data_IF_257177982892
#
_entry.id   IF_257177982892
#
_cell.length_a   1.000
_cell.length_b   1.000
_cell.length_c   1.000
_cell.angle_alpha   90.00
_cell.angle_beta   90.00
_cell.angle_gamma   90.00
#
_symmetry.space_group_name_H-M   'P 1'
#
loop_
_entity.id
_entity.type
_entity.pdbx_description
1 polymer ?
#
# COMPACT_ATOMS: atom_id res chain seq x y z
N UNK A 1 0.89 11.51 -98.15
CA UNK A 1 1.59 12.40 -98.28
C UNK A 1 0.80 13.96 -97.65
N UNK A 2 1.09 14.65 -96.72
CA UNK A 2 2.66 15.19 -96.52
C UNK A 2 2.52 15.27 -94.69
N UNK A 3 4.49 14.93 -94.50
CA UNK A 3 4.81 15.40 -93.21
C UNK A 3 4.39 17.08 -93.03
N UNK A 4 5.14 17.97 -92.01
CA UNK A 4 6.22 17.30 -91.05
C UNK A 4 5.66 17.76 -89.24
N UNK A 5 6.38 17.81 -88.44
CA UNK A 5 7.64 18.46 -88.11
C UNK A 5 8.34 18.23 -86.68
N UNK A 6 9.59 18.00 -86.49
CA UNK A 6 10.29 18.31 -85.50
C UNK A 6 10.69 19.58 -84.58
N UNK A 7 10.29 19.35 -83.50
CA UNK A 7 11.26 20.10 -82.12
C UNK A 7 11.14 19.24 -81.13
N UNK A 8 12.25 20.01 -80.27
CA UNK A 8 12.84 19.62 -79.33
C UNK A 8 12.93 20.38 -78.41
N UNK A 9 12.56 20.36 -77.45
CA UNK A 9 12.51 20.90 -75.50
C UNK A 9 12.81 19.82 -74.65
N UNK A 10 13.68 20.58 -73.62
CA UNK A 10 14.74 19.96 -72.45
C UNK A 10 14.15 19.87 -71.16
N UNK A 11 14.25 19.38 -70.50
CA UNK A 11 13.95 18.81 -69.04
C UNK A 11 13.85 20.06 -67.92
N UNK A 12 12.94 19.91 -67.10
CA UNK A 12 12.78 20.18 -65.72
C UNK A 12 12.28 19.12 -64.42
N UNK A 13 12.87 18.72 -63.90
CA UNK A 13 12.00 17.71 -62.10
C UNK A 13 12.61 19.03 -61.11
N UNK A 14 11.17 19.42 -60.92
CA UNK A 14 10.26 20.13 -59.73
C UNK A 14 10.62 19.13 -58.66
N UNK A 15 11.31 18.94 -57.60
CA UNK A 15 11.39 18.70 -56.36
C UNK A 15 10.25 19.38 -55.11
N UNK A 16 9.26 18.39 -55.21
CA UNK A 16 8.34 18.83 -54.30
C UNK A 16 8.65 18.51 -53.15
N UNK A 17 9.34 18.89 -52.10
CA UNK A 17 9.40 18.52 -50.69
C UNK A 17 7.51 18.73 -49.89
N UNK A 18 7.21 17.99 -49.51
CA UNK A 18 5.81 18.21 -48.99
C UNK A 18 6.05 18.74 -47.24
N UNK A 19 5.92 20.30 -47.20
CA UNK A 19 5.47 20.64 -45.59
C UNK A 19 4.53 19.72 -45.36
N UNK A 20 4.93 19.12 -43.78
CA UNK A 20 4.17 18.70 -42.83
C UNK A 20 3.30 19.78 -41.94
N UNK A 21 2.22 19.96 -42.15
CA UNK A 21 1.43 21.42 -41.29
C UNK A 21 1.60 20.65 -40.06
N UNK A 22 1.99 21.56 -39.50
CA UNK A 22 1.60 21.14 -37.68
C UNK A 22 0.14 21.63 -37.54
N UNK A 23 -0.63 20.89 -36.97
CA UNK A 23 -1.76 21.48 -36.63
C UNK A 23 -1.99 22.12 -35.04
N UNK A 24 -2.73 23.76 -35.85
CA UNK A 24 -2.45 24.75 -34.07
C UNK A 24 -3.43 24.69 -33.29
N UNK A 25 -3.21 23.54 -32.17
CA UNK A 25 -4.17 23.56 -31.33
C UNK A 25 -4.33 25.19 -30.53
N UNK A 26 -5.36 25.35 -30.29
CA UNK A 26 -5.73 27.06 -29.27
C UNK A 26 -5.84 26.27 -28.00
N UNK A 27 -5.47 27.29 -26.54
CA UNK A 27 -6.11 26.67 -25.36
C UNK A 27 -6.69 27.61 -24.94
N UNK A 28 -7.72 27.54 -24.42
CA UNK A 28 -8.83 28.53 -23.85
C UNK A 28 -8.75 28.59 -21.94
N UNK A 29 -8.44 29.36 -21.31
CA UNK A 29 -8.30 29.36 -20.13
C UNK A 29 -9.07 30.65 -19.25
N UNK A 30 -9.06 30.83 -17.99
CA UNK A 30 -9.59 31.89 -17.33
C UNK A 30 -8.13 32.35 -16.67
N UNK A 31 -8.10 33.80 -16.80
CA UNK A 31 -6.72 34.51 -15.73
C UNK A 31 -7.43 34.91 -14.17
N UNK A 32 -6.51 35.38 -13.61
CA UNK A 32 -6.76 35.90 -12.37
C UNK A 32 -7.80 37.10 -12.41
N UNK A 33 -7.91 37.54 -13.40
CA UNK A 33 -9.01 38.78 -13.39
C UNK A 33 -10.27 38.21 -13.25
N UNK A 34 -10.48 36.98 -14.02
CA UNK A 34 -11.77 36.21 -14.68
C UNK A 34 -11.83 36.41 -16.22
N UNK A 35 -10.48 37.08 -16.92
CA UNK A 35 -10.96 37.01 -18.29
C UNK A 35 -10.87 35.48 -18.59
N UNK A 36 -11.44 35.59 -19.74
CA UNK A 36 -10.99 34.67 -20.70
C UNK A 36 -10.17 34.77 -21.92
N UNK A 37 -8.80 34.03 -21.79
CA UNK A 37 -7.77 34.00 -22.61
C UNK A 37 -7.42 32.51 -23.62
N UNK A 38 -7.06 33.09 -24.97
CA UNK A 38 -7.07 32.30 -25.81
C UNK A 38 -5.94 32.50 -26.34
N UNK A 39 -5.10 31.18 -26.40
CA UNK A 39 -3.23 31.40 -26.34
C UNK A 39 -2.80 30.06 -26.95
N UNK A 40 -2.16 30.56 -27.91
CA UNK A 40 -1.40 29.16 -29.23
C UNK A 40 -0.49 28.30 -28.42
N UNK A 41 0.18 28.91 -26.88
CA UNK A 41 1.86 28.67 -25.83
C UNK A 41 1.52 27.74 -25.48
N UNK A 42 -0.17 27.80 -24.71
CA UNK A 42 -0.18 27.16 -23.71
C UNK A 42 -0.51 27.55 -22.79
N UNK A 43 -1.08 26.64 -21.78
CA UNK A 43 -1.68 27.06 -20.35
C UNK A 43 -0.49 27.95 -19.69
N UNK A 44 -0.76 29.06 -18.99
CA UNK A 44 0.33 29.45 -18.13
C UNK A 44 0.17 28.17 -16.84
N UNK A 45 0.89 27.68 -15.98
CA UNK A 45 1.29 26.87 -14.84
C UNK A 45 0.47 27.38 -13.78
N UNK A 46 -0.17 28.33 -13.76
CA UNK A 46 -0.52 29.29 -12.51
C UNK A 46 -2.36 28.89 -12.53
N UNK A 47 -2.58 29.17 -14.02
CA UNK A 47 -4.04 28.88 -14.52
C UNK A 47 -4.31 27.31 -14.76
N UNK A 48 -3.70 26.30 -15.05
CA UNK A 48 -3.95 25.16 -15.23
C UNK A 48 -4.94 24.50 -14.05
N UNK A 49 -4.30 24.65 -12.40
CA UNK A 49 -5.36 23.94 -11.80
C UNK A 49 -7.19 24.76 -11.38
N UNK A 50 -7.47 25.88 -12.29
CA UNK A 50 -8.66 26.19 -12.67
C UNK A 50 -9.66 25.56 -13.67
N UNK A 51 -8.76 24.27 -14.78
CA UNK A 51 -9.36 23.99 -15.61
C UNK A 51 -9.06 24.97 -16.88
N UNK A 52 -9.26 24.47 -18.35
CA UNK A 52 -9.04 24.76 -19.46
C UNK A 52 -9.80 24.19 -20.11
N UNK A 53 -10.03 24.63 -21.62
CA UNK A 53 -10.46 23.81 -23.15
C UNK A 53 -8.71 23.84 -24.18
N UNK A 54 -8.90 22.56 -24.88
CA UNK A 54 -8.16 22.82 -25.82
C UNK A 54 -9.06 22.83 -27.31
N UNK A 55 -8.68 24.09 -28.21
CA UNK A 55 -9.69 24.23 -29.22
C UNK A 55 -8.82 23.84 -30.36
N UNK A 56 -9.51 23.18 -31.47
CA UNK A 56 -8.98 22.78 -32.68
C UNK A 56 -8.46 24.38 -33.86
N UNK A 57 -8.12 24.39 -34.47
CA UNK A 57 -7.98 25.41 -35.55
C UNK A 57 -8.76 26.10 -36.06
N UNK A 58 -10.05 25.62 -36.02
CA UNK A 58 -11.22 26.00 -36.51
C UNK A 58 -12.55 27.03 -34.93
N UNK A 59 -11.16 27.03 -34.23
CA UNK A 59 -12.08 27.37 -32.99
C UNK A 59 -13.12 26.05 -32.11
N UNK A 60 -13.01 24.72 -32.42
CA UNK A 60 -14.29 23.94 -32.24
C UNK A 60 -13.38 23.62 -30.94
N UNK A 61 -14.08 23.47 -29.92
CA UNK A 61 -13.76 23.02 -28.45
C UNK A 61 -13.19 21.00 -28.57
N UNK A 62 -12.22 20.70 -28.54
CA UNK A 62 -11.72 19.31 -28.50
C UNK A 62 -11.37 18.55 -27.56
N UNK A 63 -11.16 19.26 -27.16
CA UNK A 63 -10.87 18.36 -25.54
C UNK A 63 -10.94 19.82 -24.08
N UNK A 64 -12.00 19.17 -23.04
CA UNK A 64 -12.04 19.74 -21.95
C UNK A 64 -11.04 19.66 -20.27
N UNK A 65 -10.43 20.33 -20.29
CA UNK A 65 -9.93 19.62 -18.84
C UNK A 65 -10.15 20.32 -17.34
N UNK A 66 -10.87 19.71 -16.83
CA UNK A 66 -11.67 20.18 -15.49
C UNK A 66 -10.80 21.08 -14.45
N UNK A 67 -11.07 21.53 -13.72
CA UNK A 67 -10.25 22.05 -12.30
C UNK A 67 -9.92 21.18 -11.52
N UNK A 68 -8.83 21.22 -11.09
CA UNK A 68 -7.78 20.47 -9.98
C UNK A 68 -9.35 20.13 -8.85
N UNK A 69 -9.54 19.09 -8.59
CA UNK A 69 -10.59 18.82 -7.26
C UNK A 69 -10.62 19.78 -6.18
N UNK A 70 -11.26 19.99 -5.30
CA UNK A 70 -11.66 21.08 -4.34
C UNK A 70 -10.58 19.74 -2.82
N UNK A 71 -9.75 20.19 -2.21
CA UNK A 71 -9.06 19.67 -0.91
C UNK A 71 -10.25 18.73 -0.45
N UNK A 72 -11.74 18.96 -0.06
CA UNK A 72 -12.59 17.89 0.32
C UNK A 72 -12.84 16.82 -0.98
N UNK A 73 -12.80 16.53 -2.06
CA UNK A 73 -12.93 16.21 -3.51
C UNK A 73 -11.86 15.37 -3.09
N UNK A 74 -10.89 15.80 -3.46
CA UNK A 74 -9.31 14.91 -3.41
C UNK A 74 -9.15 14.12 -2.25
N UNK A 75 -10.04 14.37 -1.28
CA UNK A 75 -9.67 13.46 -0.07
C UNK A 75 -10.95 12.29 -0.22
N UNK A 76 -11.94 12.50 -0.50
CA UNK A 76 -13.20 11.29 -1.07
C UNK A 76 -12.41 10.52 -1.69
N UNK A 77 -12.28 10.88 -3.32
CA UNK A 77 -11.49 9.81 -4.03
C UNK A 77 -10.04 9.51 -3.60
N UNK A 78 -9.37 10.38 -2.70
CA UNK A 78 -8.46 9.09 -2.08
C UNK A 78 -8.62 8.26 -1.51
N UNK A 79 -9.64 7.89 -0.38
CA UNK A 79 -10.19 7.05 1.16
C UNK A 79 -11.17 6.62 -0.18
N UNK A 80 -12.12 6.45 -1.11
CA UNK A 80 -12.50 5.26 -2.13
C UNK A 80 -11.36 4.65 -3.14
N UNK A 81 -10.26 5.36 -3.31
CA UNK A 81 -9.33 4.61 -4.14
C UNK A 81 -8.37 3.72 -2.93
N UNK A 82 -8.23 4.24 -1.34
CA UNK A 82 -7.37 2.92 -0.90
C UNK A 82 -8.89 2.25 -0.45
N UNK A 83 -9.46 2.09 -0.57
CA UNK A 83 -10.72 1.22 -0.72
C UNK A 83 -11.13 0.55 -1.20
N UNK A 84 -11.34 0.59 -2.62
CA UNK A 84 -11.17 -0.17 -3.95
C UNK A 84 -9.68 -1.03 -4.07
N UNK A 85 -8.90 -0.11 -3.59
CA UNK A 85 -7.19 -0.83 -3.21
C UNK A 85 -7.09 -2.33 -2.03
N UNK A 86 -7.66 -1.83 -0.87
CA UNK A 86 -8.07 -2.77 -0.14
C UNK A 86 -9.34 -3.91 -0.19
N UNK A 87 -9.96 -3.69 -1.04
CA UNK A 87 -10.60 -4.85 -2.07
C UNK A 87 -10.68 -5.51 -2.87
N UNK A 88 -9.19 -4.78 -3.84
CA UNK A 88 -8.72 -5.38 -4.49
C UNK A 88 -8.11 -6.43 -4.33
N UNK A 89 -7.22 -6.38 -2.77
CA UNK A 89 -6.15 -6.99 -2.50
C UNK A 89 -7.46 -8.19 -1.84
N UNK A 90 -8.05 -8.23 -0.93
CA UNK A 90 -8.91 -8.72 -0.28
C UNK A 90 -9.33 -10.35 -1.65
N UNK A 91 -9.95 -9.69 -2.35
CA UNK A 91 -10.34 -10.54 -3.69
C UNK A 91 -9.34 -11.16 -4.53
N UNK A 92 -8.10 -10.72 -4.28
CA UNK A 92 -6.83 -11.44 -5.15
C UNK A 92 -6.27 -12.79 -3.83
N UNK A 93 -6.58 -12.55 -2.22
CA UNK A 93 -6.23 -13.20 -1.53
C UNK A 93 -6.92 -14.49 -1.27
N UNK A 94 -8.19 -14.62 -1.18
CA UNK A 94 -9.37 -14.93 -1.22
C UNK A 94 -10.21 -15.56 -2.45
N UNK A 95 -10.34 -16.76 -2.35
CA UNK A 95 -11.37 -16.58 -4.05
C UNK A 95 -12.74 -17.04 -3.35
N UNK A 96 -13.15 -17.14 -1.59
CA UNK A 96 -14.29 -17.34 -1.20
C UNK A 96 -14.35 -17.05 0.17
N UNK A 97 -15.14 -17.48 1.30
CA UNK A 97 -15.49 -17.03 2.04
C UNK A 97 -14.38 -18.04 3.20
N UNK A 98 -14.47 -19.54 2.65
CA UNK A 98 -13.76 -20.67 3.44
C UNK A 98 -12.08 -19.85 3.10
N UNK A 99 -11.71 -19.79 2.09
CA UNK A 99 -10.51 -19.13 2.08
C UNK A 99 -10.25 -18.46 3.38
N UNK A 100 -10.91 -17.45 3.92
CA UNK A 100 -10.75 -16.71 4.67
C UNK A 100 -10.52 -17.51 6.10
N UNK A 101 -11.57 -18.37 6.06
CA UNK A 101 -11.71 -19.05 7.43
C UNK A 101 -10.53 -20.02 7.70
N UNK A 102 -10.15 -20.94 6.70
CA UNK A 102 -9.20 -21.58 6.88
C UNK A 102 -7.60 -20.96 7.02
N UNK A 103 -7.80 -19.24 6.42
CA UNK A 103 -6.46 -18.69 6.42
C UNK A 103 -6.36 -18.16 8.31
N UNK A 104 -7.53 -17.80 8.82
CA UNK A 104 -7.64 -17.94 10.48
C UNK A 104 -7.45 -18.80 11.07
N UNK A 105 -8.19 -19.88 10.93
CA UNK A 105 -7.17 -21.35 11.68
C UNK A 105 -6.07 -21.55 11.50
N UNK A 106 -5.79 -21.34 10.47
CA UNK A 106 -3.71 -22.01 10.26
C UNK A 106 -3.31 -20.51 11.68
N UNK A 107 -3.22 -19.39 10.95
CA UNK A 107 -2.85 -18.30 12.03
C UNK A 107 -3.07 -18.44 13.15
N UNK A 108 -4.17 -18.32 13.64
CA UNK A 108 -4.72 -18.58 15.13
C UNK A 108 -3.88 -20.42 15.35
N UNK A 109 -3.78 -21.23 15.18
CA UNK A 109 -3.36 -22.47 15.46
C UNK A 109 -1.68 -22.00 15.76
N UNK A 110 -1.03 -21.85 14.41
CA UNK A 110 0.55 -21.07 14.84
C UNK A 110 0.59 -20.18 16.19
N UNK A 111 -0.01 -19.13 16.07
CA UNK A 111 0.13 -18.57 17.31
C UNK A 111 0.09 -19.72 18.59
N UNK A 112 -1.28 -20.32 18.83
CA UNK A 112 -1.32 -21.29 19.61
C UNK A 112 -0.40 -22.20 20.10
N UNK A 113 0.42 -22.02 18.85
CA UNK A 113 1.80 -23.72 18.93
C UNK A 113 2.89 -22.96 19.58
N UNK A 114 3.04 -21.51 19.68
CA UNK A 114 4.48 -20.40 19.60
C UNK A 114 3.89 -19.99 21.05
N UNK A 115 2.70 -19.97 21.47
CA UNK A 115 2.26 -19.31 23.09
C UNK A 115 2.54 -20.97 23.75
N UNK A 116 2.60 -22.02 23.46
CA UNK A 116 2.15 -23.45 24.13
C UNK A 116 4.00 -23.55 24.50
N UNK A 117 4.51 -23.59 23.50
CA UNK A 117 6.33 -23.52 23.43
C UNK A 117 6.63 -22.59 24.59
N UNK A 118 6.00 -21.14 24.55
CA UNK A 118 6.97 -20.45 25.41
C UNK A 118 6.15 -20.58 26.70
N UNK A 119 5.03 -21.08 26.90
CA UNK A 119 5.13 -21.73 28.26
C UNK A 119 5.58 -22.60 28.85
N UNK A 120 5.86 -24.28 28.07
CA UNK A 120 6.86 -24.48 28.37
C UNK A 120 7.94 -24.30 28.82
N UNK A 121 8.88 -23.41 28.26
CA UNK A 121 9.71 -22.91 28.65
C UNK A 121 9.78 -22.08 29.79
N UNK A 122 8.73 -21.44 29.58
CA UNK A 122 8.56 -20.53 31.41
C UNK A 122 8.19 -21.95 32.33
N UNK A 123 8.13 -22.69 32.09
CA UNK A 123 7.59 -24.07 32.85
C UNK A 123 8.95 -24.63 33.97
N UNK A 124 9.67 -24.92 31.94
CA UNK A 124 11.04 -25.35 32.60
C UNK A 124 11.70 -24.28 33.35
N UNK A 125 12.13 -22.99 33.11
CA UNK A 125 12.71 -22.00 33.91
C UNK A 125 12.35 -21.95 35.17
N UNK A 126 11.10 -22.01 35.50
CA UNK A 126 10.42 -21.98 36.79
C UNK A 126 11.02 -23.11 37.82
N UNK A 127 11.29 -24.23 36.98
CA UNK A 127 11.54 -25.38 38.13
C UNK A 127 13.20 -25.16 37.93
N UNK A 128 13.61 -25.24 37.07
CA UNK A 128 15.18 -24.72 37.47
C UNK A 128 15.62 -23.44 38.46
N UNK A 129 14.84 -22.49 38.37
CA UNK A 129 14.75 -21.40 39.34
C UNK A 129 14.60 -22.02 41.03
N UNK A 130 13.35 -22.86 41.11
CA UNK A 130 13.04 -23.44 42.18
C UNK A 130 14.22 -24.64 42.91
N UNK A 131 14.90 -24.83 41.70
CA UNK A 131 16.08 -26.17 42.35
C UNK A 131 17.17 -25.33 42.68
N UNK A 132 17.65 -24.02 42.27
CA UNK A 132 18.98 -23.18 41.80
C UNK A 132 18.17 -22.36 43.71
N UNK A 133 17.10 -21.95 44.08
CA UNK A 133 16.68 -21.52 45.13
C UNK A 133 16.43 -22.52 46.37
N UNK A 134 16.32 -23.74 45.93
CA UNK A 134 16.47 -24.20 47.20
C UNK A 134 18.00 -24.95 47.76
N UNK A 135 18.87 -25.08 46.42
CA UNK A 135 20.31 -24.56 46.78
C UNK A 135 20.86 -23.81 47.94
N UNK A 136 20.63 -22.30 47.72
CA UNK A 136 20.54 -21.28 48.05
C UNK A 136 20.10 -21.30 49.44
N UNK A 137 18.55 -21.70 49.55
CA UNK A 137 18.62 -22.16 50.72
C UNK A 137 19.34 -23.02 51.69
N UNK A 138 19.83 -23.76 51.46
CA UNK A 138 20.70 -25.14 51.95
C UNK A 138 21.69 -24.68 52.52
N UNK A 139 22.62 -23.73 51.62
CA UNK A 139 23.51 -22.83 52.25
C UNK A 139 23.48 -22.21 53.62
N UNK A 140 22.59 -20.84 53.15
CA UNK A 140 21.74 -20.09 54.14
C UNK A 140 21.74 -20.63 55.73
N UNK A 141 20.69 -22.00 55.68
CA UNK A 141 20.32 -22.65 56.34
C UNK A 141 22.00 -23.57 57.78
N UNK A 142 22.62 -23.81 56.41
CA UNK A 142 24.22 -24.31 57.31
C UNK A 142 24.79 -23.26 57.52
N UNK A 143 24.68 -22.00 57.82
CA UNK A 143 25.08 -20.93 58.49
C UNK A 143 26.41 -19.92 57.32
N UNK A 144 26.22 -20.36 56.44
CA UNK A 144 27.32 -20.02 55.48
C UNK A 144 26.62 -19.08 54.10
N UNK A 145 27.47 -18.20 53.74
CA UNK A 145 26.94 -17.46 52.37
C UNK A 145 26.90 -18.13 51.16
N UNK A 146 25.51 -17.40 50.51
CA UNK A 146 25.45 -17.91 49.38
C UNK A 146 26.30 -17.64 48.50
N UNK A 147 27.02 -18.86 47.59
CA UNK A 147 27.42 -18.52 46.30
C UNK A 147 27.00 -17.49 45.34
N UNK A 148 28.02 -16.51 45.46
CA UNK A 148 27.69 -15.01 44.20
C UNK A 148 27.28 -15.37 42.39
N UNK A 149 27.94 -16.62 42.38
CA UNK A 149 28.33 -17.32 40.72
C UNK A 149 26.17 -18.13 41.07
N UNK A 150 25.56 -18.41 41.86
CA UNK A 150 24.24 -19.35 42.42
C UNK A 150 23.29 -17.93 42.40
N UNK A 151 23.75 -16.58 43.00
CA UNK A 151 22.87 -15.83 42.71
C UNK A 151 22.49 -15.21 41.90
N UNK A 152 23.72 -15.01 40.83
CA UNK A 152 23.61 -14.47 39.34
C UNK A 152 22.74 -15.70 38.62
N UNK A 153 23.16 -16.81 38.65
CA UNK A 153 21.88 -17.87 38.24
C UNK A 153 20.99 -17.40 38.22
N UNK A 154 20.46 -17.87 39.74
CA UNK A 154 18.94 -17.40 40.27
C UNK A 154 18.22 -16.05 39.32
N UNK A 155 19.15 -14.80 38.72
CA UNK A 155 18.23 -13.22 38.59
C UNK A 155 18.54 -13.38 36.83
N UNK A 156 19.07 -14.64 36.54
CA UNK A 156 19.19 -14.55 35.00
C UNK A 156 18.00 -15.10 34.55
N UNK A 157 17.76 -16.45 35.26
CA UNK A 157 16.49 -17.38 34.97
C UNK A 157 15.14 -16.52 35.66
N UNK A 158 15.36 -15.55 36.69
CA UNK A 158 14.76 -14.37 36.78
C UNK A 158 14.06 -13.82 35.57
N UNK A 159 15.27 -13.04 34.68
CA UNK A 159 15.01 -12.06 33.79
C UNK A 159 14.18 -13.38 32.81
N UNK A 160 14.76 -14.06 32.78
CA UNK A 160 14.40 -14.64 31.45
C UNK A 160 13.08 -15.22 31.45
N UNK A 161 12.45 -15.48 32.80
CA UNK A 161 11.05 -15.90 33.23
C UNK A 161 10.06 -14.17 32.98
N UNK A 162 10.75 -13.29 32.91
CA UNK A 162 10.18 -11.89 32.83
C UNK A 162 9.98 -11.50 31.28
N UNK A 163 11.38 -12.15 30.07
CA UNK A 163 11.15 -12.28 28.72
C UNK A 163 9.87 -13.20 28.45
N UNK A 164 10.21 -14.15 29.02
CA UNK A 164 8.76 -15.80 28.15
C UNK A 164 7.67 -15.01 28.60
N UNK A 165 7.72 -14.26 30.08
CA UNK A 165 6.12 -13.57 30.16
C UNK A 165 5.55 -12.37 29.28
N UNK A 166 6.61 -11.69 28.62
CA UNK A 166 6.51 -10.61 27.73
C UNK A 166 5.74 -11.34 26.48
N UNK A 167 6.62 -12.25 26.22
CA UNK A 167 6.32 -13.17 24.75
C UNK A 167 4.71 -13.62 24.59
N UNK A 168 4.64 -14.39 25.85
CA UNK A 168 3.45 -14.83 25.97
C UNK A 168 2.40 -14.11 25.63
N UNK A 169 2.52 -12.68 26.86
CA UNK A 169 1.83 -11.89 26.29
C UNK A 169 1.45 -10.80 24.73
N UNK A 170 2.96 -10.73 24.44
CA UNK A 170 2.51 -10.88 23.10
C UNK A 170 2.00 -11.41 22.06
N UNK A 171 2.18 -12.64 21.90
CA UNK A 171 1.85 -13.66 21.10
C UNK A 171 0.31 -13.47 21.33
N UNK A 172 -0.23 -14.11 22.60
CA UNK A 172 -2.18 -13.77 23.31
C UNK A 172 -2.35 -12.15 22.14
N UNK A 173 -1.86 -10.94 22.80
CA UNK A 173 -2.29 -10.33 22.15
C UNK A 173 -2.54 -9.70 20.33
N UNK A 174 -1.37 -10.58 19.90
CA UNK A 174 -1.61 -10.95 18.75
C UNK A 174 -2.38 -11.51 17.98
N UNK A 175 -2.68 -13.07 18.81
CA UNK A 175 -4.31 -13.71 18.47
C UNK A 175 -5.33 -12.95 18.63
N UNK A 176 -5.68 -11.98 19.67
CA UNK A 176 -6.58 -11.14 19.40
C UNK A 176 -7.25 -10.12 18.25
N UNK A 177 -5.69 -10.00 17.96
CA UNK A 177 -5.95 -8.92 16.84
C UNK A 177 -5.71 -9.43 15.40
N UNK A 178 -5.30 -10.80 15.22
CA UNK A 178 -5.38 -11.61 13.70
C UNK A 178 -6.93 -12.01 14.10
N UNK A 179 -8.02 -12.57 15.38
CA UNK A 179 -8.71 -12.48 15.67
C UNK A 179 -9.81 -11.19 14.70
N UNK A 180 -9.47 -10.25 15.81
CA UNK A 180 -10.21 -9.03 15.17
C UNK A 180 -10.36 -8.82 13.17
N UNK A 181 -8.91 -8.55 12.90
CA UNK A 181 -8.69 -8.22 11.08
C UNK A 181 -9.17 -9.32 10.35
N UNK A 182 -8.81 -10.82 11.13
CA UNK A 182 -9.70 -11.81 9.96
C UNK A 182 -11.39 -12.17 10.01
N UNK A 183 -11.86 -11.54 10.96
CA UNK A 183 -13.23 -11.21 11.48
C UNK A 183 -14.20 -9.71 10.41
N UNK A 184 -12.77 -8.75 10.49
CA UNK A 184 -12.85 -7.31 9.55
C UNK A 184 -12.91 -8.06 7.82
N UNK A 185 -12.16 -8.57 7.59
CA UNK A 185 -11.66 -9.50 6.28
C UNK A 185 -13.33 -10.38 5.95
N UNK A 186 -13.15 -10.94 6.31
CA UNK A 186 -14.35 -11.87 5.81
C UNK A 186 -15.67 -11.09 5.90
N UNK A 187 -16.07 -10.22 6.98
CA UNK A 187 -17.18 -9.51 6.65
C UNK A 187 -17.53 -8.62 5.57
N UNK A 188 -16.21 -8.11 5.29
CA UNK A 188 -15.99 -6.87 4.06
C UNK A 188 -16.28 -8.14 2.84
N UNK A 189 -16.04 -9.63 2.65
CA UNK A 189 -15.48 -10.51 1.48
C UNK A 189 -16.78 -10.86 1.48
N UNK A 190 -17.67 -10.90 2.65
CA UNK A 190 -19.31 -11.61 2.14
C UNK A 190 -20.11 -9.64 1.54
N UNK A 191 -19.61 -9.05 1.77
CA UNK A 191 -19.89 -7.83 1.18
C UNK A 191 -19.95 -7.74 -0.59
N UNK A 192 -18.53 -8.23 -0.83
CA UNK A 192 -17.93 -7.77 -1.55
C UNK A 192 -18.68 -9.50 -2.99
N UNK A 193 -19.16 -10.46 -2.12
CA UNK A 193 -19.73 -11.88 -2.50
C UNK A 193 -20.82 -11.69 -2.77
N UNK A 194 -21.15 -10.70 -2.01
CA UNK A 194 -22.98 -10.19 -2.15
C UNK A 194 -23.96 -11.54 -1.73
N UNK A 195 -22.89 -12.76 -0.71
CA UNK A 195 -23.48 -13.09 0.08
C UNK A 195 -24.31 -12.45 1.69
N UNK A 196 -25.35 -12.14 1.81
CA UNK A 196 -26.17 -11.69 3.31
C UNK A 196 -26.54 -12.56 4.36
#
# INVERSE_FOLDING_TARGET
>A
MPAPLLTRCTLLCSLLLPLSGVAAELYRYVDDKGVTVLSRQGVPPEFIGKGYEVLNDQGRVVRVIPPAPTPEEFARMQADKARASSDAQLLRLYTNLDDVDRARERKLAELDSVTSVARGNLQSVRTQQANLQSQAADHERAGRQVPEQLLAQINNLKDEQQRLLRDIARYKEARTQAEAGFAADRARLAELFGEQ
#
